data_IF_476597016764
#
_entry.id   IF_476597016764
#
_cell.length_a   1.000
_cell.length_b   1.000
_cell.length_c   1.000
_cell.angle_alpha   90.00
_cell.angle_beta   90.00
_cell.angle_gamma   90.00
#
_symmetry.space_group_name_H-M   'P 1'
#
loop_
_entity.id
_entity.type
_entity.pdbx_description
1 polymer ?
#
# COMPACT_ATOMS: atom_id res chain seq x y z
N UNK A 1 15.41 50.72 13.17
CA UNK A 1 14.55 49.65 12.57
C UNK A 1 15.14 48.47 12.86
N UNK A 2 13.87 47.54 12.54
CA UNK A 2 14.18 46.02 12.77
C UNK A 2 14.52 45.18 11.75
N UNK A 3 15.19 44.34 11.60
CA UNK A 3 15.88 44.32 10.16
C UNK A 3 15.89 42.80 10.38
N UNK A 4 16.60 42.02 12.12
CA UNK A 4 16.87 40.30 11.60
C UNK A 4 15.58 39.94 12.93
N UNK A 5 14.49 38.85 12.53
CA UNK A 5 13.44 38.15 12.99
C UNK A 5 13.81 37.57 13.79
N UNK A 6 15.29 36.50 14.06
CA UNK A 6 15.90 36.21 15.27
C UNK A 6 16.16 36.67 16.54
N UNK A 7 16.24 37.92 16.72
CA UNK A 7 16.45 38.62 17.73
C UNK A 7 15.19 39.01 18.68
N UNK A 8 14.06 38.74 17.95
CA UNK A 8 12.73 39.02 18.37
C UNK A 8 11.69 37.60 19.20
N UNK A 9 11.75 38.30 20.29
CA UNK A 9 11.05 37.64 21.22
C UNK A 9 9.02 37.27 20.57
N UNK A 10 9.05 36.15 21.06
CA UNK A 10 7.82 35.41 20.70
C UNK A 10 6.84 36.84 20.87
N UNK A 11 6.47 37.36 21.80
CA UNK A 11 5.42 38.61 22.11
C UNK A 11 5.97 39.94 21.30
N UNK A 12 6.79 40.05 21.06
CA UNK A 12 7.06 41.36 19.94
C UNK A 12 6.93 40.52 18.45
N UNK A 13 6.90 39.39 18.20
CA UNK A 13 6.68 38.22 16.92
C UNK A 13 4.97 38.49 17.25
N UNK A 14 3.97 38.33 18.15
CA UNK A 14 2.84 38.47 18.43
C UNK A 14 2.60 40.54 17.90
N UNK A 15 3.18 40.99 18.47
CA UNK A 15 2.97 42.55 18.24
C UNK A 15 3.19 43.05 16.74
N UNK A 16 4.25 42.38 16.15
CA UNK A 16 3.99 42.55 14.23
C UNK A 16 2.96 42.31 13.81
N UNK A 17 2.48 41.10 14.11
CA UNK A 17 1.17 40.00 13.66
C UNK A 17 -0.15 40.99 13.76
N UNK A 18 -0.04 41.89 15.25
CA UNK A 18 -1.17 42.79 15.04
C UNK A 18 -1.21 43.98 15.04
N UNK A 19 -0.05 44.49 14.24
CA UNK A 19 0.50 45.98 14.03
C UNK A 19 0.12 45.03 12.41
N UNK A 20 0.35 44.80 11.58
CA UNK A 20 -0.03 44.06 10.11
C UNK A 20 -1.82 43.52 10.26
N UNK A 21 -2.36 43.00 11.06
CA UNK A 21 -3.50 42.32 11.02
C UNK A 21 -4.60 43.62 11.25
N UNK A 22 -3.90 44.57 11.94
CA UNK A 22 -5.11 45.48 12.46
C UNK A 22 -5.48 45.20 13.71
N UNK A 23 -5.93 45.82 14.46
CA UNK A 23 -6.39 45.12 16.12
C UNK A 23 -7.68 44.94 16.00
N UNK A 24 -8.72 45.28 15.33
CA UNK A 24 -9.98 44.37 14.91
C UNK A 24 -9.88 43.57 14.58
N UNK A 25 -9.05 42.67 13.61
CA UNK A 25 -8.75 41.12 12.88
C UNK A 25 -8.20 40.24 14.31
N UNK A 26 -7.09 41.05 14.40
CA UNK A 26 -6.04 40.32 15.50
C UNK A 26 -7.01 40.08 16.81
N UNK A 27 -7.64 40.79 17.60
CA UNK A 27 -9.07 40.43 18.39
C UNK A 27 -10.14 39.42 17.95
N UNK A 28 -10.26 39.94 16.91
CA UNK A 28 -11.20 38.01 16.13
C UNK A 28 -10.76 36.80 15.62
N UNK A 29 -9.19 36.81 15.58
CA UNK A 29 -8.34 35.71 15.46
C UNK A 29 -8.16 34.77 16.51
N UNK A 30 -7.54 35.96 17.38
CA UNK A 30 -7.16 34.99 18.78
C UNK A 30 -7.90 35.50 19.76
N UNK A 31 -9.22 34.69 19.66
CA UNK A 31 -10.51 34.76 20.93
C UNK A 31 -9.78 34.23 22.16
N UNK A 32 -9.24 33.45 22.47
CA UNK A 32 -8.31 33.06 23.77
C UNK A 32 -7.46 33.98 23.77
N UNK A 33 -7.30 35.31 24.17
CA UNK A 33 -6.31 35.96 24.70
C UNK A 33 -7.12 37.08 25.88
N UNK A 34 -6.57 36.74 26.84
CA UNK A 34 -6.92 37.69 27.85
C UNK A 34 -6.86 38.92 27.73
N UNK A 35 -7.66 40.15 28.45
CA UNK A 35 -7.75 40.95 28.98
C UNK A 35 -5.97 42.05 28.84
N UNK A 36 -5.54 40.57 29.48
CA UNK A 36 -3.98 41.47 29.86
C UNK A 36 -3.13 41.10 29.18
N UNK A 37 -3.24 40.23 28.19
CA UNK A 37 -2.20 39.78 27.08
C UNK A 37 -2.38 40.66 26.03
N UNK A 38 -3.42 40.91 25.79
CA UNK A 38 -3.47 41.80 25.04
C UNK A 38 -3.22 43.63 25.05
N UNK A 39 -3.11 43.39 26.71
CA UNK A 39 -2.39 45.02 27.14
C UNK A 39 -1.23 44.55 26.92
N UNK A 40 -0.50 43.87 27.20
CA UNK A 40 1.36 43.26 26.94
C UNK A 40 1.60 43.57 25.61
N UNK A 41 0.71 43.30 24.50
CA UNK A 41 1.23 43.14 23.22
C UNK A 41 1.08 44.52 23.03
N UNK A 42 0.22 45.34 23.38
CA UNK A 42 -0.14 46.73 22.70
C UNK A 42 0.71 47.25 23.50
N UNK A 43 1.38 47.00 24.61
CA UNK A 43 3.00 48.22 25.10
C UNK A 43 4.13 47.72 24.35
N UNK A 44 4.42 46.52 24.22
CA UNK A 44 5.07 45.94 23.46
C UNK A 44 5.03 46.62 22.03
N UNK A 45 4.32 46.60 21.57
CA UNK A 45 3.37 47.14 19.56
C UNK A 45 4.19 48.38 20.07
N UNK A 46 3.61 49.51 21.23
CA UNK A 46 4.44 50.98 21.64
C UNK A 46 5.40 50.98 21.30
N UNK A 47 6.53 50.20 22.05
CA UNK A 47 7.43 50.44 22.47
C UNK A 47 8.79 50.15 21.50
N UNK A 48 7.92 49.27 20.03
CA UNK A 48 8.67 48.97 19.28
C UNK A 48 9.12 49.95 18.07
N UNK A 49 10.69 49.62 17.70
CA UNK A 49 10.77 50.03 16.60
C UNK A 49 10.16 50.40 15.36
N UNK A 50 10.69 50.85 14.35
CA UNK A 50 9.80 50.34 12.54
C UNK A 50 10.66 49.06 12.27
N UNK A 51 9.85 48.35 11.46
CA UNK A 51 9.90 46.88 11.08
C UNK A 51 10.41 46.44 9.55
N UNK A 52 11.71 46.44 8.89
CA UNK A 52 11.29 46.12 8.03
C UNK A 52 10.58 44.76 7.40
N UNK A 53 10.56 45.80 6.01
CA UNK A 53 8.73 44.82 5.39
C UNK A 53 9.59 43.14 5.19
N UNK A 54 10.82 42.93 5.13
CA UNK A 54 11.51 41.45 5.53
C UNK A 54 10.97 40.76 6.42
N UNK A 55 11.70 41.41 7.57
CA UNK A 55 10.87 40.60 8.71
C UNK A 55 9.21 40.64 9.11
N UNK A 56 8.63 41.57 8.60
CA UNK A 56 7.29 41.44 8.77
C UNK A 56 6.64 40.41 7.89
N UNK A 57 7.21 40.14 7.16
CA UNK A 57 6.79 39.23 5.88
C UNK A 57 7.27 37.59 6.84
N UNK A 58 8.58 37.74 7.18
CA UNK A 58 8.73 36.15 7.52
C UNK A 58 8.19 36.21 9.16
N UNK A 59 7.61 37.12 9.95
CA UNK A 59 6.80 36.89 11.16
C UNK A 59 5.50 36.41 10.27
N UNK A 60 4.70 36.77 9.44
CA UNK A 60 3.89 36.03 9.04
C UNK A 60 3.86 34.78 8.81
N UNK A 61 4.75 34.90 7.88
CA UNK A 61 4.99 33.39 7.64
C UNK A 61 5.68 32.29 8.57
N UNK A 62 5.93 32.78 9.57
CA UNK A 62 6.31 32.03 11.01
C UNK A 62 4.77 31.40 11.38
N UNK A 63 3.72 32.39 11.45
CA UNK A 63 2.75 32.19 12.48
C UNK A 63 1.55 31.67 11.33
N UNK A 64 1.81 31.37 9.92
CA UNK A 64 0.98 31.15 8.91
C UNK A 64 1.59 29.65 9.03
N UNK A 65 2.56 29.07 9.30
CA UNK A 65 3.62 27.62 9.36
C UNK A 65 2.63 27.05 10.42
N UNK A 66 2.42 27.86 11.99
CA UNK A 66 2.32 27.33 13.08
C UNK A 66 0.92 26.93 12.67
N UNK A 67 -0.11 27.82 12.14
CA UNK A 67 -1.38 26.77 12.08
C UNK A 67 -2.05 26.20 11.01
N UNK A 68 -0.96 26.19 9.98
CA UNK A 68 -1.18 25.21 9.09
C UNK A 68 -0.95 23.53 9.54
N UNK A 69 0.42 23.34 10.60
CA UNK A 69 0.64 22.61 11.05
C UNK A 69 -0.41 22.24 11.96
N UNK A 70 -0.93 22.85 13.04
CA UNK A 70 -1.91 23.11 14.08
C UNK A 70 -3.14 22.31 13.29
N UNK A 71 -3.85 23.00 12.23
CA UNK A 71 -4.78 22.28 11.72
C UNK A 71 -4.70 20.70 10.76
N UNK A 72 -3.27 20.12 10.75
CA UNK A 72 -2.70 18.42 10.63
C UNK A 72 -2.91 18.17 11.83
N UNK A 73 -2.69 18.25 12.78
CA UNK A 73 -2.29 17.84 14.02
C UNK A 73 -3.83 17.56 14.71
N UNK A 74 -5.06 17.78 14.02
CA UNK A 74 -6.31 18.17 15.14
C UNK A 74 -7.25 17.04 14.14
N UNK A 75 -6.60 16.32 13.27
CA UNK A 75 -7.82 15.47 13.02
C UNK A 75 -6.41 14.04 12.79
N UNK A 76 -7.40 13.05 13.42
CA UNK A 76 -6.68 11.83 13.46
C UNK A 76 -4.98 11.45 13.53
N UNK A 77 -5.04 10.40 14.97
CA UNK A 77 -4.17 9.94 15.03
C UNK A 77 -2.29 10.34 15.46
N UNK A 78 -1.96 10.11 17.18
CA UNK A 78 -0.75 10.49 17.19
C UNK A 78 0.47 9.97 16.26
N UNK A 79 1.45 10.81 16.05
CA UNK A 79 2.30 10.44 16.21
C UNK A 79 3.70 11.67 15.58
N UNK A 80 4.66 12.08 15.93
CA UNK A 80 5.98 13.20 15.56
C UNK A 80 5.96 13.11 14.41
N UNK A 81 5.41 12.50 13.49
CA UNK A 81 6.06 12.95 12.14
C UNK A 81 4.73 13.41 11.40
N UNK A 82 5.58 14.44 10.30
CA UNK A 82 4.90 15.52 9.23
C UNK A 82 4.69 14.53 8.56
N UNK A 83 2.86 14.54 8.49
CA UNK A 83 2.16 14.41 7.59
C UNK A 83 2.80 14.75 5.60
N UNK A 84 2.90 13.84 5.19
CA UNK A 84 3.10 13.61 4.00
C UNK A 84 2.34 13.60 3.10
N UNK A 85 1.67 15.03 2.58
CA UNK A 85 0.73 15.44 2.17
C UNK A 85 -0.07 14.30 1.34
N UNK A 86 0.75 13.85 0.03
CA UNK A 86 0.54 13.14 -1.12
C UNK A 86 0.73 11.28 -1.11
N UNK A 87 0.69 11.19 0.77
CA UNK A 87 0.79 9.49 0.95
C UNK A 87 0.07 8.58 0.40
N UNK A 88 -1.21 9.12 0.33
CA UNK A 88 -2.50 8.36 -0.24
C UNK A 88 -2.19 8.01 -2.40
N UNK A 89 -1.34 8.37 -2.67
CA UNK A 89 -1.20 8.13 -4.49
C UNK A 89 -0.21 7.25 -4.59
N UNK A 90 0.65 6.70 -3.23
CA UNK A 90 1.33 5.35 -3.40
C UNK A 90 -0.32 4.21 -3.12
N UNK A 91 -0.98 4.70 -2.60
CA UNK A 91 -2.22 3.88 -2.60
C UNK A 91 -3.43 3.39 -3.82
N UNK A 92 -3.32 4.42 -4.37
CA UNK A 92 -4.05 4.49 -5.96
C UNK A 92 -3.86 3.44 -6.70
N UNK A 93 -4.51 3.04 -7.50
CA UNK A 93 -3.92 1.91 -8.78
C UNK A 93 -3.43 2.76 -10.02
N UNK A 94 -2.91 2.31 -11.41
CA UNK A 94 -2.72 3.36 -12.09
C UNK A 94 -4.16 3.71 -12.94
N UNK A 95 -4.97 2.96 -13.23
CA UNK A 95 -6.09 3.58 -13.78
C UNK A 95 -6.52 4.55 -12.51
N UNK A 96 -6.80 4.37 -11.38
CA UNK A 96 -7.10 5.51 -10.56
C UNK A 96 -6.38 7.00 -10.69
N UNK A 97 -5.43 6.66 -10.38
CA UNK A 97 -3.93 7.78 -10.53
C UNK A 97 -4.67 8.78 -11.93
N UNK A 98 -4.21 7.81 -12.65
CA UNK A 98 -4.64 8.46 -14.41
C UNK A 98 -5.86 8.99 -14.20
N UNK A 99 -7.29 8.21 -14.27
CA UNK A 99 -8.52 9.49 -13.86
C UNK A 99 -8.89 10.47 -13.42
N UNK A 100 -7.40 10.71 -11.69
CA UNK A 100 -7.85 11.07 -11.35
C UNK A 100 -6.97 12.92 -11.42
N UNK A 101 -6.07 12.83 -12.16
CA UNK A 101 -4.81 13.12 -12.88
C UNK A 101 -5.07 13.99 -14.34
N UNK A 102 -5.85 13.34 -15.00
CA UNK A 102 -6.09 13.93 -16.33
C UNK A 102 -6.90 14.94 -16.19
N UNK A 103 -7.56 15.10 -15.43
CA UNK A 103 -9.04 16.18 -15.67
C UNK A 103 -8.07 17.65 -14.80
N UNK A 104 -7.09 17.03 -14.40
CA UNK A 104 -6.39 18.24 -13.62
C UNK A 104 -5.66 19.72 -14.38
N UNK A 105 -5.45 20.49 -14.02
CA UNK A 105 -4.99 21.62 -14.65
C UNK A 105 -2.93 21.40 -14.25
N UNK A 106 -2.36 21.82 -15.68
CA UNK A 106 -0.75 21.25 -16.18
C UNK A 106 -0.53 21.57 -14.82
N UNK A 107 -0.18 22.66 -13.85
CA UNK A 107 0.38 22.77 -12.30
C UNK A 107 -0.21 21.69 -11.42
N UNK A 108 -1.07 21.44 -11.32
CA UNK A 108 -1.68 19.78 -10.47
C UNK A 108 -1.12 18.73 -11.18
N UNK A 109 -1.12 18.25 -12.30
CA UNK A 109 -0.19 17.31 -12.83
C UNK A 109 1.04 17.30 -12.28
N UNK A 110 1.56 18.49 -12.83
CA UNK A 110 3.07 18.81 -12.15
C UNK A 110 3.76 18.26 -10.98
N UNK A 111 2.80 18.42 -9.81
CA UNK A 111 3.14 18.61 -8.62
C UNK A 111 2.68 16.99 -8.19
N UNK A 112 1.36 16.42 -8.70
CA UNK A 112 1.29 15.08 -8.54
C UNK A 112 2.89 14.08 -9.10
N UNK A 113 2.80 14.34 -10.43
CA UNK A 113 3.90 13.93 -11.17
C UNK A 113 5.23 13.83 -10.57
N UNK A 114 5.85 14.28 -9.40
CA UNK A 114 6.27 14.67 -8.62
C UNK A 114 7.01 13.80 -7.45
N UNK A 115 5.31 13.51 -6.98
CA UNK A 115 5.25 12.67 -5.53
C UNK A 115 5.03 11.20 -5.54
N UNK A 116 4.78 11.20 -7.14
CA UNK A 116 4.76 9.33 -7.49
C UNK A 116 5.75 9.04 -8.48
N UNK A 117 6.11 7.50 -7.91
CA UNK A 117 7.69 6.71 -8.48
C UNK A 117 7.43 6.48 -10.04
N UNK A 118 8.47 6.67 -10.45
CA UNK A 118 8.83 6.25 -12.11
C UNK A 118 7.72 5.66 -12.92
N UNK A 119 7.42 4.76 -12.44
CA UNK A 119 6.76 3.61 -13.12
C UNK A 119 5.05 3.96 -13.34
N UNK A 120 4.65 4.97 -12.17
CA UNK A 120 3.52 5.30 -12.06
C UNK A 120 3.11 6.96 -13.41
N UNK A 121 4.57 7.46 -13.24
CA UNK A 121 4.72 8.56 -13.46
C UNK A 121 4.65 8.26 -15.48
N UNK A 122 5.74 7.36 -15.76
CA UNK A 122 5.41 7.11 -16.92
C UNK A 122 4.06 6.87 -17.95
N UNK A 123 3.44 5.87 -17.07
CA UNK A 123 2.23 5.49 -17.04
C UNK A 123 1.06 6.61 -17.57
N UNK A 124 1.49 7.77 -16.25
CA UNK A 124 0.50 9.07 -16.86
C UNK A 124 0.88 9.66 -17.77
N UNK A 125 1.93 9.90 -18.17
CA UNK A 125 2.59 10.70 -19.15
C UNK A 125 2.12 9.91 -20.59
N UNK A 126 1.89 8.97 -20.45
CA UNK A 126 2.00 8.34 -21.97
C UNK A 126 0.57 8.09 -22.12
N UNK A 127 -0.71 9.40 -21.07
CA UNK A 127 -2.20 9.21 -21.75
C UNK A 127 -2.28 10.67 -22.05
N UNK A 128 -1.02 11.81 -21.63
CA UNK A 128 -1.12 12.69 -22.40
C UNK A 128 -0.76 13.60 -23.84
N UNK A 129 -1.31 14.04 -24.57
CA UNK A 129 -0.54 14.33 -25.50
C UNK A 129 0.57 15.43 -25.56
N UNK A 130 1.09 15.15 -26.58
CA UNK A 130 2.34 15.77 -26.74
C UNK A 130 2.76 17.04 -25.91
N UNK A 131 2.41 17.98 -26.25
CA UNK A 131 2.02 19.34 -26.41
C UNK A 131 1.71 19.37 -24.78
N UNK A 132 0.87 18.96 -24.26
CA UNK A 132 0.38 19.02 -22.76
C UNK A 132 1.48 18.08 -21.77
N UNK A 133 2.11 16.96 -22.31
CA UNK A 133 3.56 16.34 -21.75
C UNK A 133 4.82 17.47 -21.91
N UNK A 134 4.83 18.04 -22.87
CA UNK A 134 5.86 19.08 -22.48
C UNK A 134 5.75 20.07 -21.44
N UNK A 135 4.51 20.66 -21.80
CA UNK A 135 4.36 22.08 -20.40
C UNK A 135 4.46 21.10 -18.90
N UNK A 136 4.25 19.85 -18.44
CA UNK A 136 3.78 19.15 -17.37
C UNK A 136 5.40 19.25 -17.09
N UNK A 137 5.96 18.93 -18.24
CA UNK A 137 7.52 18.48 -17.66
C UNK A 137 8.53 19.71 -17.49
N UNK A 138 7.97 20.69 -18.10
CA UNK A 138 8.66 22.66 -17.40
C UNK A 138 7.95 22.58 -16.43
N UNK A 139 6.65 22.87 -15.80
CA UNK A 139 6.39 22.78 -14.68
C UNK A 139 6.84 21.74 -13.42
N UNK A 140 7.27 20.81 -13.78
CA UNK A 140 8.04 20.26 -12.39
C UNK A 140 9.21 21.04 -12.15
N UNK A 141 9.98 21.47 -13.27
CA UNK A 141 11.54 22.49 -13.16
C UNK A 141 11.02 23.24 -12.23
N UNK A 142 10.24 23.89 -12.45
CA UNK A 142 9.50 25.51 -11.60
C UNK A 142 8.80 25.25 -10.13
N UNK A 143 8.46 23.80 -9.64
CA UNK A 143 7.94 23.52 -8.67
C UNK A 143 8.38 24.50 -7.13
N UNK A 144 9.40 24.38 -7.27
CA UNK A 144 10.03 25.35 -6.06
C UNK A 144 9.41 26.64 -5.76
N UNK A 145 8.99 27.00 -6.40
CA UNK A 145 8.20 28.51 -6.21
C UNK A 145 7.09 28.62 -6.15
N UNK A 146 6.44 27.48 -5.80
CA UNK A 146 4.94 26.95 -5.64
C UNK A 146 5.12 27.33 -4.21
N UNK A 147 3.96 27.99 -3.51
CA UNK A 147 3.90 27.86 -1.72
C UNK A 147 3.47 26.59 -0.94
N UNK A 148 4.22 26.24 -0.27
CA UNK A 148 3.71 25.29 0.73
C UNK A 148 2.15 25.19 0.87
N UNK A 149 1.81 25.98 0.68
CA UNK A 149 0.39 26.82 1.27
C UNK A 149 -0.74 26.19 -0.04
N UNK A 150 0.02 25.93 -1.02
CA UNK A 150 -1.23 25.92 -2.57
C UNK A 150 -0.89 24.16 -2.39
N UNK A 151 0.50 24.20 -2.07
CA UNK A 151 0.66 22.11 -2.63
C UNK A 151 -0.19 21.56 -1.76
N UNK A 152 -0.48 21.72 -0.32
CA UNK A 152 -1.04 21.29 0.74
C UNK A 152 -2.51 21.66 0.32
N UNK A 153 -2.69 22.75 -0.20
CA UNK A 153 -4.41 22.83 -0.42
C UNK A 153 -4.55 21.96 -1.46
N UNK A 154 -3.77 21.59 -2.71
CA UNK A 154 -4.07 20.92 -3.60
C UNK A 154 -3.75 19.19 -3.70
N UNK A 155 -2.64 18.89 -2.15
CA UNK A 155 -3.25 17.60 -1.62
C UNK A 155 -4.56 17.34 -0.90
N UNK A 156 -4.73 18.15 -0.23
CA UNK A 156 -6.08 18.16 0.70
C UNK A 156 -7.40 17.89 -0.50
N UNK A 157 -7.50 18.72 -1.65
CA UNK A 157 -8.13 18.45 -2.86
C UNK A 157 -8.51 17.36 -3.21
N UNK A 158 -7.26 16.76 -3.88
CA UNK A 158 -6.90 15.88 -4.66
C UNK A 158 -7.19 14.29 -3.28
N UNK A 159 -6.64 14.30 -2.31
CA UNK A 159 -6.96 13.43 -1.44
C UNK A 159 -8.62 13.24 -0.99
N UNK A 160 -9.33 13.89 -1.09
CA UNK A 160 -10.80 14.13 -0.64
C UNK A 160 -11.46 13.73 -2.31
N UNK A 161 -10.86 14.21 -3.83
CA UNK A 161 -11.65 13.29 -4.55
C UNK A 161 -10.88 12.01 -4.50
N UNK A 162 -10.00 11.60 -4.16
CA UNK A 162 -9.37 9.68 -4.25
C UNK A 162 -10.60 8.94 -3.45
N UNK A 163 -11.50 9.49 -2.37
CA UNK A 163 -12.32 8.87 -1.56
C UNK A 163 -13.67 8.52 -2.78
N UNK A 164 -13.94 9.22 -3.41
CA UNK A 164 -14.80 9.56 -4.84
C UNK A 164 -14.25 8.56 -6.33
N UNK A 165 -13.32 7.78 -6.28
CA UNK A 165 -13.04 7.55 -7.15
C UNK A 165 -13.09 5.95 -7.00
N UNK A 166 -14.07 5.29 -8.53
CA UNK A 166 -14.47 3.67 -8.02
C UNK A 166 -13.35 3.05 -7.27
N UNK A 167 -13.60 2.47 -5.82
CA UNK A 167 -12.69 1.75 -5.32
C UNK A 167 -12.95 0.43 -6.35
N UNK A 168 -11.80 0.22 -7.32
CA UNK A 168 -11.62 -1.01 -8.26
C UNK A 168 -11.97 -2.15 -7.24
N UNK A 169 -13.13 -2.55 -6.98
CA UNK A 169 -13.36 -3.96 -6.53
C UNK A 169 -12.85 -4.35 -8.02
N UNK A 170 -11.39 -5.21 -7.54
CA UNK A 170 -10.95 -6.37 -8.56
C UNK A 170 -11.70 -6.72 -9.66
N UNK A 171 -11.75 -5.66 -10.87
CA UNK A 171 -12.01 -6.36 -11.94
C UNK A 171 -11.30 -7.07 -12.28
N UNK A 172 -11.13 -8.34 -12.30
CA UNK A 172 -10.39 -9.40 -13.08
C UNK A 172 -10.93 -10.07 -13.94
N UNK A 173 -10.61 -9.54 -15.51
CA UNK A 173 -10.74 -9.85 -16.98
C UNK A 173 -11.20 -11.63 -16.76
N UNK A 174 -11.23 -12.28 -15.73
CA UNK A 174 -11.09 -13.91 -15.16
C UNK A 174 -9.73 -14.04 -16.16
N UNK A 175 -9.20 -15.03 -16.50
CA UNK A 175 -7.86 -15.65 -16.87
C UNK A 175 -7.06 -17.37 -15.78
N UNK A 176 -5.94 -17.79 -16.18
CA UNK A 176 -5.42 -18.98 -16.00
C UNK A 176 -5.55 -19.07 -14.23
N UNK A 177 -5.35 -17.96 -13.24
CA UNK A 177 -5.48 -17.71 -12.00
C UNK A 177 -6.98 -17.85 -11.89
N UNK A 178 -7.83 -16.97 -12.01
CA UNK A 178 -8.98 -17.45 -11.48
C UNK A 178 -9.71 -19.05 -12.14
N UNK A 179 -9.31 -19.43 -13.05
CA UNK A 179 -10.06 -20.82 -13.66
C UNK A 179 -8.85 -21.83 -12.57
N UNK A 180 -7.63 -21.62 -12.34
CA UNK A 180 -6.97 -22.53 -11.23
C UNK A 180 -7.52 -22.34 -9.85
N UNK A 181 -7.96 -21.20 -8.96
CA UNK A 181 -8.86 -21.56 -8.33
C UNK A 181 -9.95 -21.64 -8.29
N UNK A 182 -10.63 -21.65 -8.92
CA UNK A 182 -12.29 -22.42 -9.51
C UNK A 182 -12.15 -23.73 -9.32
N UNK A 183 -11.02 -24.20 -10.26
CA UNK A 183 -11.07 -25.67 -10.31
C UNK A 183 -10.15 -26.42 -8.48
N UNK A 184 -9.05 -25.89 -8.10
CA UNK A 184 -8.81 -26.01 -6.90
C UNK A 184 -9.97 -25.90 -5.81
N UNK A 185 -10.89 -25.59 -5.45
CA UNK A 185 -12.14 -25.52 -4.94
C UNK A 185 -13.20 -27.01 -5.63
N UNK A 186 -13.22 -27.27 -6.52
CA UNK A 186 -14.29 -28.27 -7.62
C UNK A 186 -13.69 -29.86 -6.29
N UNK A 187 -14.51 -30.56 -6.35
CA UNK A 187 -14.61 -32.59 -6.10
C UNK A 187 -13.27 -32.65 -6.83
N UNK A 188 -11.97 -33.36 -6.61
CA UNK A 188 -11.29 -33.95 -7.11
C UNK A 188 -11.50 -34.72 -8.61
N UNK A 189 -12.95 -35.10 -8.33
CA UNK A 189 -13.01 -35.73 -9.80
C UNK A 189 -13.51 -35.17 -10.84
N UNK A 190 -14.12 -33.78 -10.43
CA UNK A 190 -14.45 -32.61 -11.20
C UNK A 190 -13.30 -32.14 -12.03
N UNK A 191 -12.43 -31.39 -10.94
CA UNK A 191 -11.06 -30.71 -10.88
C UNK A 191 -10.13 -31.40 -12.02
N UNK A 192 -10.02 -32.94 -12.10
CA UNK A 192 -9.54 -33.62 -13.03
C UNK A 192 -10.10 -33.32 -14.41
N UNK A 193 -11.39 -33.81 -14.63
CA UNK A 193 -12.33 -33.97 -15.85
C UNK A 193 -12.19 -32.44 -16.60
N UNK A 194 -12.81 -31.32 -15.89
CA UNK A 194 -12.64 -30.10 -16.68
C UNK A 194 -11.01 -29.73 -16.80
N UNK A 195 -10.04 -30.52 -16.33
CA UNK A 195 -8.56 -29.67 -16.03
C UNK A 195 -7.79 -30.27 -17.77
N UNK A 196 -8.62 -31.91 -17.96
CA UNK A 196 -8.36 -32.55 -19.15
C UNK A 196 -9.20 -31.93 -19.94
N UNK A 197 -10.61 -31.25 -20.22
CA UNK A 197 -11.17 -30.95 -21.44
C UNK A 197 -10.10 -29.47 -22.13
N UNK A 198 -9.80 -28.72 -20.56
CA UNK A 198 -9.08 -27.43 -20.95
C UNK A 198 -8.06 -27.66 -21.66
N UNK A 199 -7.16 -28.51 -21.08
CA UNK A 199 -6.27 -29.28 -21.83
C UNK A 199 -5.98 -29.54 -22.76
N UNK A 200 -7.33 -29.90 -23.34
CA UNK A 200 -7.23 -30.50 -24.83
C UNK A 200 -7.81 -29.04 -25.71
N UNK A 201 -8.95 -28.64 -25.17
CA UNK A 201 -9.79 -27.20 -26.03
C UNK A 201 -9.00 -26.31 -25.96
N UNK A 202 -8.15 -25.97 -25.33
CA UNK A 202 -7.71 -24.59 -25.12
C UNK A 202 -5.71 -24.83 -24.18
N UNK A 203 -5.01 -25.61 -24.73
CA UNK A 203 -4.27 -26.09 -24.39
C UNK A 203 -2.92 -24.58 -23.99
N UNK A 204 -3.15 -23.61 -24.57
CA UNK A 204 -2.72 -21.71 -24.19
C UNK A 204 -3.07 -21.91 -22.65
N UNK A 205 -4.54 -21.64 -22.59
CA UNK A 205 -4.30 -21.65 -21.38
C UNK A 205 -4.55 -22.44 -19.78
N UNK A 206 -4.63 -24.01 -20.15
CA UNK A 206 -3.53 -24.83 -19.30
C UNK A 206 -2.18 -24.59 -19.19
N UNK A 207 -1.72 -24.19 -20.05
CA UNK A 207 -0.05 -23.05 -19.37
C UNK A 207 -0.58 -22.62 -18.70
N UNK A 208 -1.85 -21.40 -18.79
CA UNK A 208 -1.35 -20.37 -18.04
C UNK A 208 -2.30 -20.26 -16.45
N UNK A 209 -3.11 -22.03 -16.57
CA UNK A 209 -3.55 -22.48 -15.02
C UNK A 209 -2.55 -22.83 -14.46
N UNK A 210 -1.62 -23.98 -14.83
CA UNK A 210 -0.47 -24.93 -14.39
C UNK A 210 0.17 -23.46 -13.83
N UNK A 211 0.89 -22.64 -13.85
CA UNK A 211 1.02 -21.75 -13.38
C UNK A 211 0.85 -20.68 -11.87
N UNK A 212 -0.65 -21.27 -11.89
CA UNK A 212 -1.21 -20.79 -10.54
C UNK A 212 -2.17 -21.93 -9.98
N UNK A 213 -1.84 -23.38 -10.43
CA UNK A 213 -2.64 -24.71 -9.86
C UNK A 213 -1.57 -25.73 -9.65
N UNK A 214 -1.57 -25.60 -7.70
CA UNK A 214 -0.63 -26.54 -7.54
C UNK A 214 -1.32 -27.77 -7.30
N UNK A 215 -0.72 -29.01 -7.55
CA UNK A 215 -1.51 -30.21 -7.68
C UNK A 215 -1.18 -30.84 -6.04
N UNK A 216 -1.02 -32.30 -5.59
CA UNK A 216 -0.71 -32.84 -4.53
C UNK A 216 0.51 -33.30 -5.19
N UNK A 217 1.08 -33.46 -5.81
CA UNK A 217 2.34 -34.28 -6.46
C UNK A 217 3.17 -32.80 -6.64
N UNK A 218 3.14 -31.85 -6.85
CA UNK A 218 3.91 -31.07 -6.71
C UNK A 218 4.60 -30.51 -5.56
N UNK A 219 3.71 -30.67 -4.17
CA UNK A 219 3.76 -30.30 -2.68
C UNK A 219 5.51 -31.32 -2.76
N UNK A 220 5.28 -32.35 -3.42
CA UNK A 220 7.06 -32.67 -2.92
C UNK A 220 7.86 -32.64 -4.10
N UNK A 221 7.35 -32.18 -5.38
CA UNK A 221 8.69 -32.02 -6.15
C UNK A 221 9.01 -30.82 -6.15
N UNK A 222 8.32 -29.32 -5.68
CA UNK A 222 9.08 -28.32 -5.62
C UNK A 222 9.24 -27.71 -4.38
N UNK A 223 8.21 -28.02 -3.40
CA UNK A 223 8.85 -27.39 -2.06
C UNK A 223 9.57 -27.68 -1.42
N UNK A 224 10.69 -26.73 -1.00
CA UNK A 224 11.88 -27.14 -0.08
C UNK A 224 11.39 -27.43 1.07
N UNK A 225 12.28 -28.16 2.31
CA UNK A 225 11.73 -28.88 3.41
C UNK A 225 11.69 -27.21 4.25
N UNK A 226 12.09 -26.50 4.37
CA UNK A 226 11.55 -25.51 5.26
C UNK A 226 10.06 -25.39 4.82
N UNK A 227 9.35 -24.76 3.74
CA UNK A 227 7.88 -24.41 3.64
C UNK A 227 7.27 -25.82 3.64
N UNK A 228 7.81 -26.94 3.11
CA UNK A 228 6.95 -28.12 3.68
C UNK A 228 7.30 -28.48 4.75
N UNK A 229 8.40 -27.70 6.16
CA UNK A 229 7.79 -28.02 7.33
C UNK A 229 6.45 -27.39 7.46
N UNK A 230 6.96 -25.58 7.64
CA UNK A 230 5.82 -24.59 7.63
C UNK A 230 4.16 -25.62 7.45
N UNK A 231 4.40 -26.06 6.02
CA UNK A 231 2.95 -26.39 5.60
C UNK A 231 2.63 -27.61 6.86
N UNK A 232 2.85 -28.70 6.85
CA UNK A 232 2.84 -29.71 7.75
C UNK A 232 2.62 -29.45 8.92
N UNK A 233 3.06 -28.31 9.67
CA UNK A 233 2.83 -27.70 10.71
C UNK A 233 1.39 -27.06 10.92
N UNK A 234 0.91 -26.27 10.02
CA UNK A 234 -0.12 -25.51 9.83
C UNK A 234 -1.39 -26.92 10.03
N UNK A 235 -1.63 -28.00 9.74
CA UNK A 235 -2.53 -29.14 9.12
C UNK A 235 -2.32 -30.15 10.71
N UNK A 236 -3.83 -30.86 10.56
CA UNK A 236 -3.54 -31.82 11.76
C UNK A 236 -2.78 -33.03 11.21
N UNK A 237 -2.49 -33.97 12.48
CA UNK A 237 -1.72 -34.95 12.05
C UNK A 237 -2.69 -36.28 11.15
N UNK A 238 -4.00 -36.54 11.82
CA UNK A 238 -4.59 -37.00 11.32
C UNK A 238 -5.01 -36.96 9.80
N UNK A 239 -5.29 -35.89 9.08
CA UNK A 239 -5.17 -35.41 7.73
C UNK A 239 -3.92 -35.46 6.92
N UNK A 240 -2.63 -35.09 7.81
CA UNK A 240 -1.37 -36.28 7.13
C UNK A 240 -1.22 -36.97 6.77
N UNK A 241 -1.54 -37.84 7.78
CA UNK A 241 -1.64 -39.84 7.79
C UNK A 241 -2.89 -39.69 6.66
N UNK A 242 -3.43 -39.54 6.63
CA UNK A 242 -5.08 -39.99 5.74
C UNK A 242 -3.93 -39.46 4.08
N UNK A 243 -3.30 -38.06 3.86
CA UNK A 243 -3.00 -37.95 2.73
C UNK A 243 -1.89 -38.83 1.72
N UNK A 244 -1.19 -39.04 3.12
CA UNK A 244 0.11 -39.98 2.78
C UNK A 244 -0.11 -41.72 2.52
N UNK A 245 -1.24 -41.99 2.74
CA UNK A 245 -2.05 -43.33 2.36
C UNK A 245 -1.50 -43.96 0.60
N UNK A 246 -0.56 -44.29 0.53
CA UNK A 246 -0.25 -45.29 -1.06
C UNK A 246 0.92 -44.49 -1.51
N UNK A 247 1.27 -43.45 -0.84
CA UNK A 247 2.82 -42.34 -1.56
C UNK A 247 3.84 -43.83 -1.29
N UNK A 248 4.91 -43.55 -1.57
CA UNK A 248 5.96 -43.99 -1.62
C UNK A 248 6.89 -43.68 -0.33
N UNK A 249 7.68 -44.56 0.25
CA UNK A 249 8.03 -44.93 1.70
C UNK A 249 9.00 -43.84 1.82
N UNK A 250 9.99 -43.34 0.98
CA UNK A 250 10.59 -41.81 0.64
C UNK A 250 10.23 -40.70 1.00
N UNK A 251 9.19 -40.52 0.07
CA UNK A 251 8.21 -38.95 0.85
C UNK A 251 7.42 -39.17 1.83
N UNK A 252 6.76 -40.27 1.94
CA UNK A 252 6.69 -40.77 3.86
C UNK A 252 7.44 -40.23 4.74
N UNK A 253 8.60 -40.25 4.36
CA UNK A 253 9.46 -40.81 5.43
C UNK A 253 10.47 -39.05 5.62
N UNK A 254 10.88 -38.16 4.57
CA UNK A 254 10.62 -36.96 4.25
C UNK A 254 9.74 -36.24 5.09
N UNK A 255 8.34 -36.12 4.64
CA UNK A 255 6.92 -35.49 5.19
C UNK A 255 7.71 -35.81 7.10
N UNK A 256 7.46 -37.27 7.45
CA UNK A 256 8.23 -37.50 8.86
C UNK A 256 8.93 -36.17 9.13
N UNK A 257 10.07 -36.49 9.09
CA UNK A 257 11.46 -35.94 9.16
C UNK A 257 11.27 -34.39 9.26
N UNK A 258 10.36 -33.75 8.50
CA UNK A 258 10.08 -32.42 8.32
C UNK A 258 8.57 -31.86 9.49
N UNK A 259 8.17 -32.84 9.98
CA UNK A 259 7.01 -32.58 11.28
C UNK A 259 7.81 -32.19 12.80
N UNK A 260 7.26 -31.38 14.09
CA UNK A 260 7.86 -31.55 15.03
C UNK A 260 7.92 -33.01 15.37
N UNK A 261 8.93 -32.72 16.53
CA UNK A 261 9.21 -33.67 16.94
C UNK A 261 8.23 -34.68 18.34
N UNK A 262 6.85 -33.94 18.87
CA UNK A 262 6.13 -34.05 19.39
C UNK A 262 5.04 -34.59 18.12
N UNK A 263 4.94 -34.10 17.03
CA UNK A 263 4.13 -34.99 15.94
C UNK A 263 4.43 -35.80 14.92
N UNK A 264 5.89 -36.31 14.99
CA UNK A 264 6.96 -37.25 14.72
C UNK A 264 6.40 -38.50 15.53
N UNK A 265 6.62 -37.97 16.85
CA UNK A 265 6.12 -39.50 17.91
C UNK A 265 4.68 -39.87 18.44
N UNK A 266 3.79 -38.86 17.67
CA UNK A 266 2.27 -39.19 17.67
C UNK A 266 2.01 -39.97 16.24
N UNK A 267 2.78 -39.71 15.18
CA UNK A 267 2.49 -40.15 14.05
C UNK A 267 2.32 -41.51 13.72
N UNK A 268 0.71 -41.36 13.60
CA UNK A 268 0.13 -43.45 13.13
C UNK A 268 -0.13 -43.39 11.40
N UNK A 269 0.52 -44.08 10.72
CA UNK A 269 -0.03 -44.55 9.33
C UNK A 269 -1.22 -45.09 9.23
N UNK A 270 -2.43 -44.68 8.80
CA UNK A 270 -4.05 -44.96 8.84
C UNK A 270 -3.97 -46.79 8.05
N UNK A 271 -4.34 -47.45 8.98
CA UNK A 271 -4.05 -49.13 8.90
C UNK A 271 -5.42 -49.13 7.95
N UNK A 272 -5.50 -50.31 7.86
CA UNK A 272 -7.03 -50.92 6.66
C UNK A 272 -7.06 -50.40 5.46
N UNK A 273 -8.32 -50.40 4.62
CA UNK A 273 -8.58 -50.34 3.65
C UNK A 273 -9.61 -48.85 3.82
N UNK A 274 -9.41 -47.58 3.39
CA UNK A 274 -9.42 -46.67 2.85
C UNK A 274 -10.26 -46.26 1.78
N UNK A 275 -11.37 -45.80 1.52
CA UNK A 275 -11.83 -45.18 0.41
C UNK A 275 -10.53 -44.39 -0.58
N UNK A 276 -10.54 -44.55 -1.85
CA UNK A 276 -9.92 -43.19 -2.72
C UNK A 276 -10.62 -41.85 -2.50
N UNK A 277 -11.74 -41.75 -2.12
CA UNK A 277 -12.20 -40.25 -2.02
C UNK A 277 -11.88 -39.82 -0.76
N UNK A 278 -11.68 -40.50 0.30
CA UNK A 278 -10.89 -39.73 1.59
C UNK A 278 -9.58 -39.67 1.58
N UNK A 279 -8.61 -40.63 0.58
CA UNK A 279 -7.46 -40.27 0.60
C UNK A 279 -7.27 -38.86 -0.19
N UNK A 280 -8.08 -38.84 -1.53
CA UNK A 280 -7.88 -37.23 -2.41
C UNK A 280 -8.42 -36.19 -1.71
N UNK A 281 -9.86 -36.41 -0.63
CA UNK A 281 -10.11 -35.38 0.39
C UNK A 281 -8.93 -34.77 0.86
N UNK A 282 -8.25 -35.60 1.51
CA UNK A 282 -7.01 -35.67 2.73
C UNK A 282 -6.22 -34.79 1.98
N UNK A 283 -5.71 -35.43 0.78
CA UNK A 283 -4.70 -34.49 0.38
C UNK A 283 -5.24 -32.80 -0.83
N UNK A 284 -6.24 -32.57 -0.56
CA UNK A 284 -6.70 -31.82 -0.87
C UNK A 284 -6.88 -30.46 0.15
N UNK A 285 -6.92 -31.18 1.31
CA UNK A 285 -7.14 -30.27 2.72
C UNK A 285 -5.66 -29.36 2.69
N UNK A 286 -4.05 -30.79 2.44
CA UNK A 286 -3.11 -30.14 2.50
C UNK A 286 -2.86 -29.14 1.39
N UNK A 287 -3.31 -29.25 -0.06
CA UNK A 287 -2.80 -28.51 -0.99
C UNK A 287 -3.82 -27.11 -0.88
N UNK A 288 -4.71 -27.57 -0.35
CA UNK A 288 -5.92 -25.76 0.12
C UNK A 288 -5.00 -25.13 1.33
N UNK A 289 -4.08 -25.84 2.27
CA UNK A 289 -3.45 -25.23 3.66
C UNK A 289 -2.43 -24.60 2.97
N UNK A 290 -1.10 -25.30 1.75
CA UNK A 290 -0.56 -24.83 0.82
C UNK A 290 -1.00 -23.27 0.12
N UNK A 291 -2.24 -23.25 -0.31
CA UNK A 291 -2.76 -22.06 -1.13
C UNK A 291 -3.01 -20.90 -0.32
N UNK A 292 -3.10 -21.29 1.53
CA UNK A 292 -3.65 -20.46 1.94
C UNK A 292 -2.17 -19.97 2.79
N UNK A 293 -0.99 -20.56 2.87
CA UNK A 293 0.43 -20.16 2.93
C UNK A 293 0.83 -18.85 2.03
N UNK A 294 0.22 -19.25 0.87
CA UNK A 294 0.83 -18.64 -0.33
C UNK A 294 -0.14 -17.44 -0.19
N UNK A 295 -1.09 -17.01 -0.15
CA UNK A 295 -1.85 -16.43 -0.06
C UNK A 295 -1.77 -15.20 1.21
N UNK A 296 -0.79 -15.69 2.41
CA UNK A 296 -0.35 -15.55 3.32
C UNK A 296 0.73 -14.18 3.27
N UNK A 297 1.47 -14.78 1.99
CA UNK A 297 2.97 -14.61 1.73
C UNK A 297 4.06 -15.26 1.90
N UNK A 298 3.76 -16.56 2.27
CA UNK A 298 4.91 -17.29 2.80
C UNK A 298 5.62 -17.70 1.60
N UNK A 299 5.30 -17.98 0.49
CA UNK A 299 5.93 -17.89 -0.82
C UNK A 299 5.27 -17.58 -1.88
N UNK A 300 5.43 -17.68 -3.42
CA UNK A 300 4.99 -17.52 -4.41
C UNK A 300 4.97 -18.58 -5.14
N UNK A 301 3.96 -19.57 -5.36
CA UNK A 301 3.99 -20.34 -6.31
C UNK A 301 4.48 -20.33 -8.05
N UNK A 302 4.58 -19.46 -8.36
CA UNK A 302 5.28 -19.56 -9.70
C UNK A 302 6.71 -19.43 -9.56
N UNK A 303 7.36 -19.10 -8.74
CA UNK A 303 8.76 -19.49 -8.14
C UNK A 303 9.29 -20.93 -7.72
N UNK A 304 8.02 -21.83 -8.22
CA UNK A 304 8.28 -23.17 -8.11
C UNK A 304 7.87 -24.47 -9.36
N UNK A 305 6.62 -23.46 -9.70
CA UNK A 305 6.12 -24.21 -11.09
C UNK A 305 6.22 -23.62 -12.27
N UNK A 306 6.65 -22.33 -12.72
CA UNK A 306 7.17 -21.73 -13.55
C UNK A 306 8.77 -21.76 -14.14
N UNK A 307 8.24 -22.91 -14.44
CA UNK A 307 10.27 -23.03 -14.90
C UNK A 307 11.18 -22.28 -15.99
N UNK A 308 11.79 -22.03 -15.44
CA UNK A 308 13.22 -21.32 -16.18
C UNK A 308 13.48 -19.81 -15.84
N UNK A 309 14.40 -19.79 -14.88
CA UNK A 309 15.87 -19.00 -15.28
C UNK A 309 16.31 -18.04 -13.71
N UNK A 310 16.40 -19.48 -12.59
CA UNK A 310 17.24 -18.77 -11.65
C UNK A 310 18.70 -18.48 -12.26
N UNK A 311 18.88 -16.50 -12.45
CA UNK A 311 20.20 -16.24 -12.83
C UNK A 311 20.80 -16.17 -11.34
N UNK A 312 22.07 -17.08 -11.26
CA UNK A 312 23.04 -16.80 -10.19
C UNK A 312 23.12 -15.74 -9.77
#
# INVERSE_FOLDING_TARGET
MITDIKRLSGLQKVAILFNILGEGLSITLLKELTKTDIRKVRSVARDMDSVSFKVKKQVIEQFYYSFVSEKFQSEEGGEDEPKKPFAFLQELTDEQLISMVLPEDTRVKAIVMAQVDTEKRAKVLDRLDPEEKGRVLIEMGTLHEVPLEAVVSIASELQEKSHFLPKTVDFSRGGGKDVADILGDMDPEDESKYLEAISREAPALAEEIKKYHLKWDDVFEFFPDNILRDLMNSVELDLIAMSMKGMDEEVVTRVKNNLPQKKQAMYEPVEGAVSKREVDNARKGIVQAAKQMEKDGAFKLEDFIGGGEMVE
#
